data_IF_520607330361
#
_entry.id   IF_520607330361
#
_cell.length_a   1.000
_cell.length_b   1.000
_cell.length_c   1.000
_cell.angle_alpha   90.00
_cell.angle_beta   90.00
_cell.angle_gamma   90.00
#
_symmetry.space_group_name_H-M   'P 1'
#
loop_
_entity.id
_entity.type
_entity.pdbx_description
1 polymer ?
#
# COMPACT_ATOMS: atom_id res chain seq x y z
N UNK A 1 59.68 -22.93 63.43
CA UNK A 1 60.45 -24.31 63.26
C UNK A 1 59.76 -24.48 61.75
N UNK A 2 60.84 -24.37 60.60
CA UNK A 2 61.46 -25.76 59.59
C UNK A 2 60.05 -25.97 58.47
N UNK A 3 60.59 -26.16 57.62
CA UNK A 3 61.29 -26.36 56.29
C UNK A 3 61.10 -26.10 55.22
N UNK A 4 61.50 -25.59 54.11
CA UNK A 4 62.07 -26.37 52.41
C UNK A 4 61.06 -26.63 51.53
N UNK A 5 60.31 -26.61 50.52
CA UNK A 5 61.60 -26.41 49.72
C UNK A 5 60.92 -26.52 47.94
N UNK A 6 61.13 -26.01 47.25
CA UNK A 6 61.07 -25.88 46.02
C UNK A 6 60.16 -26.97 44.96
N UNK A 7 59.41 -26.46 44.22
CA UNK A 7 59.99 -27.27 42.85
C UNK A 7 59.60 -26.62 41.81
N UNK A 8 60.41 -26.24 40.63
CA UNK A 8 59.67 -25.27 39.86
C UNK A 8 59.19 -26.27 38.55
N UNK A 9 58.82 -26.36 38.01
CA UNK A 9 58.10 -26.92 36.66
C UNK A 9 57.36 -25.90 35.75
N UNK A 10 58.26 -25.44 34.85
CA UNK A 10 57.34 -24.86 33.43
C UNK A 10 56.54 -25.61 32.79
N UNK A 11 55.11 -24.95 32.39
CA UNK A 11 54.53 -25.62 31.75
C UNK A 11 53.91 -24.11 30.74
N UNK A 12 53.93 -24.87 29.30
CA UNK A 12 54.31 -24.22 27.92
C UNK A 12 52.38 -23.41 28.15
N UNK A 13 52.86 -22.25 28.04
CA UNK A 13 51.64 -21.61 27.48
C UNK A 13 51.19 -21.57 26.19
N UNK A 14 50.38 -22.85 25.25
CA UNK A 14 49.77 -22.64 24.38
C UNK A 14 48.27 -22.03 24.09
N UNK A 15 48.76 -20.84 23.45
CA UNK A 15 48.14 -19.86 23.15
C UNK A 15 47.00 -20.71 22.02
N UNK A 16 45.58 -21.16 22.06
CA UNK A 16 44.64 -21.47 21.31
C UNK A 16 43.72 -20.13 20.73
N UNK A 17 44.06 -19.67 19.89
CA UNK A 17 43.62 -18.27 19.04
C UNK A 17 42.37 -18.99 18.90
N UNK A 18 41.36 -19.00 19.57
CA UNK A 18 39.43 -19.20 19.25
C UNK A 18 39.22 -18.36 17.99
N UNK A 19 39.44 -18.51 16.84
CA UNK A 19 38.85 -17.86 15.51
C UNK A 19 36.88 -18.05 15.64
N UNK A 20 36.51 -16.93 16.46
CA UNK A 20 34.92 -16.29 16.13
C UNK A 20 34.78 -16.26 14.64
N UNK A 21 33.98 -17.50 14.05
CA UNK A 21 33.58 -17.29 12.90
C UNK A 21 32.51 -16.64 12.79
N UNK A 22 32.27 -14.72 12.69
CA UNK A 22 31.26 -14.39 12.19
C UNK A 22 30.38 -14.93 11.05
N UNK A 23 28.70 -15.50 11.25
CA UNK A 23 27.65 -15.48 10.25
C UNK A 23 28.00 -14.52 9.71
N UNK A 24 28.41 -15.13 8.21
CA UNK A 24 27.82 -13.84 7.51
C UNK A 24 26.37 -13.60 7.02
N UNK A 25 25.54 -12.74 7.41
CA UNK A 25 24.41 -12.30 7.33
C UNK A 25 24.24 -11.86 6.17
N UNK A 26 23.88 -13.02 5.16
CA UNK A 26 23.65 -12.96 3.67
C UNK A 26 22.26 -12.14 3.79
N UNK A 27 22.32 -10.75 2.87
CA UNK A 27 20.99 -10.01 3.35
C UNK A 27 20.70 -10.21 1.65
N UNK A 28 20.06 -11.45 1.69
CA UNK A 28 18.83 -11.70 1.18
C UNK A 28 17.72 -10.32 0.29
N UNK A 29 17.62 -9.81 -0.65
CA UNK A 29 17.36 -8.91 -1.30
C UNK A 29 15.87 -9.35 -1.10
N UNK A 30 15.14 -8.89 -0.52
CA UNK A 30 13.48 -9.06 -0.55
C UNK A 30 13.02 -8.80 -1.75
N UNK A 31 12.76 -9.99 -2.71
CA UNK A 31 11.99 -9.99 -4.07
C UNK A 31 10.52 -8.70 -3.55
N UNK A 32 10.47 -7.86 -4.27
CA UNK A 32 9.52 -6.82 -4.09
C UNK A 32 8.55 -7.93 -4.36
N UNK A 33 6.99 -7.93 -3.69
CA UNK A 33 6.09 -8.89 -4.24
C UNK A 33 5.56 -8.44 -5.47
N UNK A 34 4.93 -9.55 -6.46
CA UNK A 34 4.56 -9.30 -7.70
C UNK A 34 2.90 -9.28 -7.57
N UNK A 35 2.60 -8.35 -7.93
CA UNK A 35 0.87 -8.03 -7.91
C UNK A 35 0.21 -8.85 -9.21
N UNK A 36 -1.17 -8.46 -8.89
CA UNK A 36 -2.05 -9.37 -10.22
C UNK A 36 -1.42 -8.21 -11.53
N UNK A 37 -1.80 -8.62 -12.82
CA UNK A 37 -1.27 -7.96 -13.73
C UNK A 37 -2.18 -6.54 -14.14
N UNK A 38 -3.34 -6.39 -13.67
CA UNK A 38 -4.19 -5.28 -13.89
C UNK A 38 -4.17 -4.56 -12.37
N UNK A 39 -3.51 -4.95 -11.34
CA UNK A 39 -3.18 -4.40 -10.33
C UNK A 39 -3.03 -2.23 -10.29
N UNK A 40 -2.46 -2.13 -11.61
CA UNK A 40 -2.37 -0.77 -11.89
C UNK A 40 -0.72 0.17 -10.83
N UNK A 41 -0.29 -1.36 -9.78
CA UNK A 41 1.10 -0.38 -9.37
C UNK A 41 1.32 -2.30 -8.81
N UNK A 42 2.83 -2.56 -8.11
CA UNK A 42 2.82 -2.97 -7.58
C UNK A 42 2.70 -3.02 -5.91
N UNK A 43 2.28 -4.33 -5.07
CA UNK A 43 1.86 -4.20 -4.07
C UNK A 43 2.85 -3.02 -2.87
N UNK A 44 2.58 -3.07 -1.90
CA UNK A 44 3.63 -2.28 -1.13
C UNK A 44 4.29 -4.19 -0.30
N UNK A 45 5.92 -3.37 0.42
CA UNK A 45 6.43 -4.02 0.79
C UNK A 45 5.64 -4.22 2.39
N UNK A 46 5.81 -5.38 3.19
CA UNK A 46 5.18 -5.54 4.56
C UNK A 46 3.59 -5.48 4.26
N UNK A 47 2.57 -5.44 5.54
CA UNK A 47 1.60 -5.80 5.74
C UNK A 47 1.71 -4.31 6.77
N UNK A 48 2.14 -3.88 7.11
CA UNK A 48 1.87 -2.52 8.13
C UNK A 48 0.78 -1.56 7.96
N UNK A 49 0.29 -0.90 6.56
CA UNK A 49 -0.13 -0.46 5.98
C UNK A 49 -1.78 -0.92 5.97
N UNK A 50 -2.01 -2.06 5.62
CA UNK A 50 -2.64 -3.14 5.60
C UNK A 50 -3.56 -3.52 7.11
N UNK A 51 -2.72 -3.43 8.04
CA UNK A 51 -2.90 -3.71 9.30
C UNK A 51 -3.56 -2.48 9.70
N UNK A 52 -2.96 -0.91 9.49
CA UNK A 52 -3.61 -0.26 10.14
C UNK A 52 -4.93 0.52 9.14
N UNK A 53 -5.50 -0.03 8.12
CA UNK A 53 -6.45 0.15 7.64
C UNK A 53 -7.64 -1.36 8.51
N UNK A 54 -7.22 -1.67 9.45
CA UNK A 54 -7.80 -2.92 10.05
C UNK A 54 -8.53 -4.43 9.40
N UNK A 55 -7.01 -4.15 8.10
CA UNK A 55 -7.67 -5.52 7.70
C UNK A 55 -8.44 -5.57 7.03
N UNK A 56 -8.80 -7.00 6.30
CA UNK A 56 -9.87 -7.12 5.07
C UNK A 56 -11.42 -6.50 5.66
N UNK A 57 -11.26 -6.93 7.19
CA UNK A 57 -13.22 -6.01 7.52
C UNK A 57 -12.99 -4.94 7.72
N UNK A 58 -11.80 -4.12 8.15
CA UNK A 58 -11.93 -2.49 7.79
C UNK A 58 -11.55 -2.15 6.58
N UNK A 59 -11.21 -2.59 5.92
CA UNK A 59 -11.35 -2.29 4.06
C UNK A 59 -13.01 -2.06 3.57
N UNK A 60 -13.49 -2.98 4.14
CA UNK A 60 -15.36 -3.47 3.84
C UNK A 60 -15.65 -2.26 4.51
N UNK A 61 -15.39 -1.80 5.51
CA UNK A 61 -16.20 -0.45 6.56
C UNK A 61 -15.68 0.18 5.33
N UNK A 62 -14.45 0.87 5.35
CA UNK A 62 -13.85 2.13 4.62
C UNK A 62 -14.87 1.91 3.40
N UNK A 63 -15.17 0.86 2.56
CA UNK A 63 -15.32 1.34 0.67
C UNK A 63 -16.66 1.38 1.38
N UNK A 64 -17.75 0.57 2.08
CA UNK A 64 -18.89 1.20 2.49
C UNK A 64 -19.38 2.34 2.66
N UNK A 65 -18.79 3.39 4.14
CA UNK A 65 -18.32 4.41 3.75
C UNK A 65 -18.35 5.45 2.30
N UNK A 66 -17.65 5.27 1.89
CA UNK A 66 -17.09 5.65 0.61
C UNK A 66 -17.96 5.45 -0.66
N UNK A 67 -18.53 4.66 -0.57
CA UNK A 67 -19.59 4.00 -1.96
C UNK A 67 -20.70 5.31 -1.40
N UNK A 68 -20.82 5.39 0.23
CA UNK A 68 -21.78 6.53 0.35
C UNK A 68 -21.49 7.35 -0.25
N UNK A 69 -20.07 7.94 -0.19
CA UNK A 69 -19.82 9.26 0.26
C UNK A 69 -19.79 9.46 -1.52
N UNK A 70 -19.84 8.79 -2.46
CA UNK A 70 -19.85 8.28 -4.13
C UNK A 70 -20.83 9.06 -4.48
N UNK A 71 -21.80 7.73 -3.92
CA UNK A 71 -22.91 8.22 -4.85
C UNK A 71 -24.10 10.10 -3.78
N UNK A 72 -23.67 9.98 -2.89
CA UNK A 72 -23.56 11.56 -2.53
C UNK A 72 -22.94 12.99 -2.97
N UNK A 73 -22.23 12.63 -3.63
CA UNK A 73 -21.42 13.76 -4.27
C UNK A 73 -22.00 13.77 -5.61
N UNK A 74 -22.06 15.20 -6.18
CA UNK A 74 -22.86 15.30 -7.39
C UNK A 74 -21.52 15.06 -8.80
N UNK A 75 -19.93 15.09 -8.52
CA UNK A 75 -19.36 15.23 -9.32
C UNK A 75 -18.95 14.06 -9.71
N UNK A 76 -19.16 12.64 -8.53
CA UNK A 76 -18.77 11.52 -8.91
C UNK A 76 -20.01 10.41 -9.24
N UNK A 77 -21.21 10.79 -8.58
CA UNK A 77 -22.25 9.85 -8.73
C UNK A 77 -22.63 9.85 -10.00
N UNK A 78 -22.61 10.23 -10.73
CA UNK A 78 -22.62 9.51 -12.15
C UNK A 78 -21.95 8.40 -12.72
N UNK A 79 -21.19 8.15 -11.94
CA UNK A 79 -20.23 6.94 -12.19
C UNK A 79 -20.24 6.11 -11.26
N UNK A 80 -21.12 6.26 -10.06
CA UNK A 80 -21.36 4.79 -8.95
C UNK A 80 -22.74 4.78 -8.70
N UNK A 81 -23.73 5.89 -8.64
CA UNK A 81 -25.31 5.58 -8.83
C UNK A 81 -25.73 4.56 -9.95
N UNK A 82 -25.23 3.30 -9.75
CA UNK A 82 -25.25 2.19 -11.25
C UNK A 82 -25.65 0.73 -9.95
N UNK A 83 -26.29 0.53 -10.71
CA UNK A 83 -26.80 -1.78 -10.60
C UNK A 83 -25.37 -2.25 -9.81
N UNK A 84 -23.73 -1.86 -10.67
CA UNK A 84 -23.12 -2.26 -10.41
C UNK A 84 -22.23 -2.16 -8.53
N UNK A 85 -22.88 -0.99 -8.73
CA UNK A 85 -22.27 -0.75 -7.57
C UNK A 85 -21.49 -1.93 -6.24
N UNK A 86 -22.48 -2.57 -5.78
CA UNK A 86 -21.70 -3.23 -5.01
C UNK A 86 -20.17 -4.04 -5.55
N UNK A 87 -20.25 -4.59 -6.81
CA UNK A 87 -19.78 -5.10 -7.51
C UNK A 87 -18.19 -4.22 -7.67
N UNK A 88 -18.49 -3.22 -7.94
CA UNK A 88 -17.21 -1.99 -7.83
C UNK A 88 -16.57 -2.17 -6.80
N UNK A 89 -17.59 -2.06 -5.43
CA UNK A 89 -17.03 -1.85 -3.90
C UNK A 89 -16.34 -3.10 -4.01
N UNK A 90 -16.48 -4.18 -4.66
CA UNK A 90 -15.98 -5.91 -3.72
C UNK A 90 -14.66 -5.57 -4.44
N UNK A 91 -14.65 -5.13 -5.87
CA UNK A 91 -13.53 -4.95 -6.39
C UNK A 91 -12.67 -3.78 -5.95
N UNK A 92 -13.25 -2.96 -5.49
CA UNK A 92 -12.10 -1.84 -4.65
C UNK A 92 -11.18 -2.57 -3.32
N UNK A 93 -12.77 -3.11 -2.39
CA UNK A 93 -11.72 -3.98 -1.51
C UNK A 93 -10.49 -4.80 -1.74
N UNK A 94 -10.56 -5.69 -2.96
CA UNK A 94 -9.95 -6.44 -3.39
C UNK A 94 -8.63 -6.03 -3.83
N UNK A 95 -8.46 -4.73 -4.58
CA UNK A 95 -7.44 -3.51 -5.56
C UNK A 95 -6.60 -3.52 -3.92
N UNK A 96 -7.56 -2.74 -2.81
CA UNK A 96 -7.03 -1.61 -1.63
C UNK A 96 -6.29 -2.91 -1.10
N UNK A 97 -6.65 -4.06 -0.91
CA UNK A 97 -6.38 -5.21 0.03
C UNK A 97 -4.49 -6.05 -0.48
N UNK A 98 -4.93 -5.88 -2.00
CA UNK A 98 -3.65 -6.57 -2.74
C UNK A 98 -2.66 -5.52 -2.55
N UNK A 99 -2.74 -3.93 -2.99
CA UNK A 99 -1.70 -3.01 -2.85
C UNK A 99 -1.08 -3.01 -1.99
N UNK A 100 -1.41 -3.30 -0.30
CA UNK A 100 -1.09 -2.78 1.02
C UNK A 100 -0.74 -4.31 1.26
N UNK A 101 -0.37 -5.39 0.19
CA UNK A 101 0.29 -6.62 0.89
C UNK A 101 -0.55 -7.26 1.55
N UNK A 102 -1.95 -7.21 1.40
CA UNK A 102 -3.05 -8.00 2.45
C UNK A 102 -2.72 -9.41 2.24
N UNK A 103 -2.69 -10.17 1.22
CA UNK A 103 -2.71 -11.65 0.74
C UNK A 103 -3.88 -11.79 -0.28
N UNK A 104 -4.83 -10.92 -0.70
CA UNK A 104 -5.79 -10.71 -1.35
C UNK A 104 -4.97 -10.89 -2.83
N UNK A 105 -5.87 -11.00 -4.17
CA UNK A 105 -5.53 -11.24 -5.11
C UNK A 105 -6.56 -10.44 -6.42
N UNK A 106 -6.80 -9.23 -7.25
CA UNK A 106 -7.45 -8.67 -7.59
C UNK A 106 -7.59 -9.24 -8.77
N UNK A 107 -9.10 -9.43 -9.10
CA UNK A 107 -9.26 -10.10 -9.91
C UNK A 107 -10.15 -8.94 -11.25
N UNK A 108 -10.21 -7.84 -11.19
CA UNK A 108 -10.62 -7.09 -11.96
C UNK A 108 -9.84 -6.69 -13.30
N UNK A 109 -10.15 -5.81 -13.78
CA UNK A 109 -9.81 -5.20 -14.91
C UNK A 109 -8.80 -4.10 -15.15
N UNK A 110 -7.47 -3.86 -15.77
CA UNK A 110 -7.34 -2.98 -15.80
C UNK A 110 -7.76 -1.47 -15.96
N UNK A 111 -6.94 -0.64 -15.05
CA UNK A 111 -7.57 0.99 -14.82
C UNK A 111 -8.21 1.75 -16.08
N UNK A 112 -7.07 1.52 -17.46
CA UNK A 112 -8.00 1.84 -18.70
C UNK A 112 -8.93 1.22 -19.18
N UNK A 113 -9.27 -0.13 -19.70
CA UNK A 113 -9.97 -1.01 -19.88
C UNK A 113 -11.51 -0.64 -18.74
N UNK A 114 -10.93 -0.25 -17.70
CA UNK A 114 -12.07 -0.42 -16.77
C UNK A 114 -13.01 1.53 -16.70
N UNK A 115 -12.23 2.23 -17.01
CA UNK A 115 -12.78 3.83 -17.02
C UNK A 115 -12.97 4.36 -18.49
N UNK A 116 -12.55 3.28 -19.65
CA UNK A 116 -12.97 3.46 -20.99
C UNK A 116 -13.99 3.79 -21.62
N UNK A 117 -14.37 4.83 -22.10
CA UNK A 117 -15.61 5.97 -22.61
C UNK A 117 -16.37 6.48 -21.06
N UNK A 118 -15.51 6.29 -20.20
CA UNK A 118 -16.74 7.05 -18.87
C UNK A 118 -16.41 8.40 -18.79
N UNK A 119 -15.84 8.97 -19.71
CA UNK A 119 -15.21 10.38 -19.49
C UNK A 119 -15.02 11.09 -17.88
N UNK A 120 -14.14 10.32 -17.16
CA UNK A 120 -13.63 11.01 -15.89
C UNK A 120 -13.06 12.23 -16.39
N UNK A 121 -13.01 13.14 -15.69
CA UNK A 121 -12.08 14.33 -15.67
C UNK A 121 -11.81 14.56 -14.38
N UNK A 122 -10.95 15.91 -14.48
CA UNK A 122 -10.25 15.89 -13.30
C UNK A 122 -10.95 16.19 -12.02
N UNK A 123 -11.98 17.35 -12.07
CA UNK A 123 -13.00 17.57 -10.76
C UNK A 123 -13.68 16.14 -10.14
N UNK A 124 -14.40 15.18 -11.16
CA UNK A 124 -14.51 13.87 -10.83
C UNK A 124 -13.32 13.30 -10.17
N UNK A 125 -12.55 12.84 -10.74
CA UNK A 125 -11.17 12.26 -10.12
C UNK A 125 -10.44 12.87 -8.96
N UNK A 126 -10.45 13.72 -8.54
CA UNK A 126 -10.44 14.79 -7.29
C UNK A 126 -11.47 14.69 -6.09
N UNK A 127 -12.45 14.91 -6.25
CA UNK A 127 -13.70 14.36 -5.59
C UNK A 127 -13.42 13.22 -5.18
N UNK A 128 -13.23 12.30 -5.82
CA UNK A 128 -13.18 10.37 -5.68
C UNK A 128 -11.74 10.43 -4.70
N UNK A 129 -10.74 11.12 -4.61
CA UNK A 129 -9.98 11.16 -3.79
C UNK A 129 -10.51 11.68 -2.40
N UNK A 130 -11.15 13.13 -2.44
CA UNK A 130 -11.59 13.64 -0.75
C UNK A 130 -12.42 12.67 -0.42
N UNK A 131 -13.33 12.19 -1.25
CA UNK A 131 -14.75 11.23 -0.86
C UNK A 131 -13.81 9.93 0.30
N UNK A 132 -12.82 9.27 -0.64
CA UNK A 132 -12.32 8.44 -0.04
C UNK A 132 -11.28 9.07 1.17
N UNK A 133 -10.83 10.08 1.26
CA UNK A 133 -10.22 10.54 2.56
C UNK A 133 -11.10 10.93 3.74
N UNK A 134 -12.26 11.20 3.33
CA UNK A 134 -13.53 11.37 4.36
C UNK A 134 -13.46 9.91 5.23
N UNK A 135 -13.80 9.10 4.24
CA UNK A 135 -14.02 7.65 4.54
C UNK A 135 -12.78 6.74 5.66
N UNK A 136 -11.82 7.53 5.24
CA UNK A 136 -10.49 6.80 5.92
C UNK A 136 -10.51 7.84 7.35
N UNK A 137 -10.44 9.70 7.40
CA UNK A 137 -10.93 9.58 8.66
C UNK A 137 -12.04 9.61 9.60
N UNK A 138 -12.90 9.05 8.75
CA UNK A 138 -13.95 8.25 9.47
C UNK A 138 -13.93 7.12 10.47
N UNK A 139 -12.92 6.51 9.82
CA UNK A 139 -12.09 4.47 10.11
C UNK A 139 -11.40 4.96 10.86
N UNK A 140 -11.30 6.25 11.36
CA UNK A 140 -9.39 6.81 12.47
C UNK A 140 -7.85 5.64 11.61
N UNK A 141 -7.80 5.93 10.43
CA UNK A 141 -6.98 5.50 9.31
C UNK A 141 -5.72 6.32 10.05
N UNK A 142 -4.53 5.91 10.17
CA UNK A 142 -3.52 7.28 10.60
C UNK A 142 -2.92 7.66 8.90
N UNK A 143 -3.24 9.21 9.20
CA UNK A 143 -2.54 9.89 7.90
C UNK A 143 -1.39 9.37 7.58
N UNK A 144 -0.20 9.11 8.27
CA UNK A 144 0.50 7.84 7.76
C UNK A 144 0.55 7.15 6.40
N UNK A 145 -0.34 6.32 6.88
CA UNK A 145 -1.28 5.24 6.20
C UNK A 145 -1.76 5.37 5.45
N UNK A 146 -2.71 7.09 5.26
CA UNK A 146 -3.90 7.17 3.76
C UNK A 146 -2.35 7.47 3.22
N UNK A 147 -1.39 8.47 3.20
CA UNK A 147 -0.69 8.86 2.25
C UNK A 147 0.43 7.87 1.70
N UNK A 148 0.26 6.24 2.11
CA UNK A 148 1.02 5.67 1.70
C UNK A 148 0.39 5.00 0.85
N UNK A 149 -1.41 4.55 1.21
CA UNK A 149 -1.79 3.91 -0.12
C UNK A 149 -2.02 4.94 -1.66
N UNK A 150 -2.55 6.04 -1.24
CA UNK A 150 -2.63 7.59 -1.76
C UNK A 150 -1.42 7.77 -2.59
N UNK A 151 -0.32 7.35 -2.48
CA UNK A 151 0.70 7.21 -3.40
C UNK A 151 1.27 5.98 -4.25
N UNK A 152 0.09 4.91 -3.77
CA UNK A 152 0.15 3.92 -4.63
C UNK A 152 -0.72 4.21 -5.80
N UNK A 153 -2.00 5.05 -5.72
CA UNK A 153 -3.38 5.14 -6.54
C UNK A 153 -2.75 6.18 -7.35
N UNK A 154 -1.84 7.56 -7.08
CA UNK A 154 -1.57 8.70 -7.89
C UNK A 154 -1.23 8.39 -9.00
N UNK A 155 -0.16 7.22 -9.39
CA UNK A 155 0.01 6.98 -10.62
C UNK A 155 -0.88 6.85 -11.60
N UNK A 156 -1.78 6.17 -11.05
CA UNK A 156 -2.84 5.73 -12.17
C UNK A 156 -3.91 6.77 -12.33
N UNK A 157 -3.89 8.27 -12.16
CA UNK A 157 -4.63 9.01 -12.37
C UNK A 157 -4.21 8.67 -14.35
N UNK A 158 -3.30 8.61 -14.47
CA UNK A 158 -3.31 8.57 -16.25
C UNK A 158 -4.26 7.94 -17.08
N UNK A 159 -4.61 6.75 -16.25
CA UNK A 159 -5.55 5.49 -16.48
C UNK A 159 -7.14 5.89 -16.66
N UNK A 160 -7.49 6.71 -15.68
CA UNK A 160 -8.34 6.84 -15.09
C UNK A 160 -9.11 8.45 -15.72
N UNK A 161 -8.47 9.17 -15.71
CA UNK A 161 -8.88 10.42 -16.61
C UNK A 161 -8.94 9.93 -17.83
N UNK A 162 -10.40 10.06 -18.35
CA UNK A 162 -10.35 9.75 -20.19
C UNK A 162 -11.42 11.39 -20.64
N UNK A 163 -10.81 12.41 -20.35
CA UNK A 163 -10.85 13.52 -21.16
C UNK A 163 -9.84 14.49 -20.01
N UNK A 164 -8.76 14.19 -20.72
CA UNK A 164 -8.14 15.83 -21.03
C UNK A 164 -8.54 16.78 -21.27
N UNK A 165 -8.90 17.09 -19.86
CA UNK A 165 -9.23 18.79 -19.52
C UNK A 165 -8.60 19.73 -20.61
N UNK A 166 -8.68 20.46 -21.89
CA UNK A 166 -8.32 21.45 -22.31
C UNK A 166 -7.79 22.74 -21.29
N UNK A 167 -6.30 22.41 -20.91
CA UNK A 167 -6.15 23.58 -19.95
C UNK A 167 -6.61 25.06 -20.51
N UNK A 168 -6.89 25.04 -19.48
CA UNK A 168 -7.59 26.52 -19.34
C UNK A 168 -6.37 27.05 -19.24
N UNK A 169 -5.95 28.04 -20.75
CA UNK A 169 -4.45 29.07 -20.79
C UNK A 169 -4.83 29.91 -19.79
N UNK A 170 -3.63 29.99 -18.99
CA UNK A 170 -4.28 31.28 -18.50
C UNK A 170 -4.72 32.56 -18.90
N UNK A 171 -5.88 32.82 -18.94
CA UNK A 171 -6.31 34.29 -19.49
C UNK A 171 -5.57 35.28 -18.99
N UNK A 172 -3.80 35.92 -19.82
CA UNK A 172 -3.33 36.80 -19.60
C UNK A 172 -3.80 38.02 -19.24
N UNK A 173 -4.29 38.91 -18.23
CA UNK A 173 -4.28 40.18 -17.57
C UNK A 173 -2.72 41.08 -18.20
#
# INVERSE_FOLDING_TARGET
>A
MNFKMKSLLATLLTSASLMLATPAMSTEKAVAPSGSPNLGNTPMEGTATFEAFGGKEGLVKIMDDFMIGLIADPRTKPFFDNPKKDFIKAMLVEQMCELMNGGCKYPGRDMTTSHANMKVNREAFNALVEQFQFAMDKHNVPFTAQNKLLAKLAPMYREVETTTGAAVAPTGL
#
